data_IF_297828959751
#
_entry.id   IF_297828959751
#
_cell.length_a   1.000
_cell.length_b   1.000
_cell.length_c   1.000
_cell.angle_alpha   90.00
_cell.angle_beta   90.00
_cell.angle_gamma   90.00
#
_symmetry.space_group_name_H-M   'P 1'
#
loop_
_entity.id
_entity.type
_entity.pdbx_description
1 polymer ?
#
# COMPACT_ATOMS: atom_id res chain seq x y z
N UNK A 1 5.10 -7.58 -0.23
CA UNK A 1 4.72 -7.12 1.35
C UNK A 1 4.51 -8.10 2.24
N UNK A 2 4.40 -8.23 3.02
CA UNK A 2 3.38 -9.11 4.17
C UNK A 2 3.17 -8.44 4.98
N UNK A 3 1.74 -8.40 5.32
CA UNK A 3 0.71 -7.97 6.29
C UNK A 3 1.59 -8.20 7.91
N UNK A 4 1.67 -7.36 8.81
CA UNK A 4 2.01 -7.63 9.90
C UNK A 4 0.79 -7.89 11.11
N UNK A 5 -0.16 -7.68 11.07
CA UNK A 5 -1.23 -7.90 11.56
C UNK A 5 -1.68 -9.16 11.25
N UNK A 6 -1.51 -9.81 10.08
CA UNK A 6 -1.94 -11.20 10.01
C UNK A 6 -1.04 -12.15 9.30
N UNK A 7 0.27 -11.78 9.10
CA UNK A 7 1.56 -12.80 8.64
C UNK A 7 1.13 -13.08 7.33
N UNK A 8 0.15 -12.74 6.31
CA UNK A 8 -0.11 -13.20 5.67
C UNK A 8 0.13 -11.94 4.05
N UNK A 9 0.56 -12.46 2.89
CA UNK A 9 0.85 -11.28 1.71
C UNK A 9 -0.82 -11.19 1.02
N UNK A 10 -0.81 -10.03 0.31
CA UNK A 10 -2.26 -9.42 -0.27
C UNK A 10 -3.37 -9.83 0.51
N UNK A 11 -3.40 -9.88 2.03
CA UNK A 11 -4.70 -9.94 2.69
C UNK A 11 -5.08 -8.51 3.41
N UNK A 12 -5.88 -7.65 3.84
CA UNK A 12 -5.80 -6.98 4.62
C UNK A 12 -7.23 -6.52 5.62
N UNK A 13 -7.59 -5.89 6.89
CA UNK A 13 -8.87 -5.74 7.12
C UNK A 13 -8.79 -4.27 6.40
N UNK A 14 -9.84 -4.70 5.98
CA UNK A 14 -10.48 -3.55 5.84
C UNK A 14 -11.36 -2.81 7.22
N UNK A 15 -11.00 -1.20 7.96
CA UNK A 15 -11.41 -0.85 9.15
C UNK A 15 -12.78 -0.69 9.17
N UNK A 16 -13.44 -0.32 7.77
CA UNK A 16 -14.98 0.19 7.52
C UNK A 16 -15.79 -0.87 7.63
N UNK A 17 -15.29 -2.44 7.41
CA UNK A 17 -16.45 -3.21 7.23
C UNK A 17 -15.71 -4.46 9.19
N UNK A 18 -15.04 -4.35 8.81
CA UNK A 18 -13.96 -5.32 9.48
C UNK A 18 -14.01 -6.95 9.35
N UNK A 19 -13.78 -6.62 7.12
CA UNK A 19 -13.92 -7.43 6.76
C UNK A 19 -12.27 -7.98 5.99
N UNK A 20 -11.50 -8.68 5.90
CA UNK A 20 -10.29 -9.56 5.17
C UNK A 20 -10.70 -9.26 3.84
N UNK A 21 -9.58 -8.71 3.09
CA UNK A 21 -9.60 -8.35 1.43
C UNK A 21 -8.41 -8.57 1.28
N UNK A 22 -8.44 -8.66 -0.11
CA UNK A 22 -6.92 -8.35 -1.32
C UNK A 22 -6.77 -6.72 -1.34
N UNK A 23 -5.72 -6.43 -1.24
CA UNK A 23 -5.17 -4.96 -1.04
C UNK A 23 -5.74 -3.88 -1.94
N UNK A 24 -5.77 -4.01 -3.25
CA UNK A 24 -6.25 -3.60 -4.25
C UNK A 24 -7.86 -3.62 -4.03
N UNK A 25 -8.47 -4.49 -3.66
CA UNK A 25 -10.29 -4.30 -3.21
C UNK A 25 -10.65 -3.39 -2.31
N UNK A 26 -9.83 -3.84 -1.44
CA UNK A 26 -10.03 -2.70 -0.23
C UNK A 26 -9.66 -0.95 -0.77
N UNK A 27 -8.77 -1.33 -0.68
CA UNK A 27 -8.12 0.30 -1.88
C UNK A 27 -9.04 1.18 -2.59
N UNK A 28 -9.59 0.24 -3.18
CA UNK A 28 -10.68 0.68 -4.08
C UNK A 28 -11.99 0.75 -3.33
N UNK A 29 -12.25 0.44 -2.51
CA UNK A 29 -13.56 0.25 -1.51
C UNK A 29 -13.26 1.92 -0.78
N UNK A 30 -11.72 2.25 -0.45
CA UNK A 30 -11.81 3.19 0.28
C UNK A 30 -11.92 4.64 -0.54
N UNK A 31 -11.50 4.32 -2.02
CA UNK A 31 -11.94 5.25 -2.78
C UNK A 31 -13.28 5.95 -2.67
N UNK A 32 -13.73 4.45 -3.41
CA UNK A 32 -15.60 5.04 -3.23
C UNK A 32 -16.18 5.72 -2.26
N UNK A 33 -15.58 5.24 -0.92
CA UNK A 33 -16.15 5.87 0.21
C UNK A 33 -15.44 7.50 0.76
N UNK A 34 -15.10 7.84 -0.61
CA UNK A 34 -13.84 9.04 0.00
C UNK A 34 -13.10 9.30 0.98
N UNK A 35 -12.72 7.99 1.54
CA UNK A 35 -12.09 7.53 2.33
C UNK A 35 -10.55 7.43 2.30
N UNK A 36 -9.43 8.38 2.78
CA UNK A 36 -7.88 9.24 2.26
C UNK A 36 -7.35 7.80 3.29
N UNK A 37 -6.44 7.45 2.60
CA UNK A 37 -5.39 6.00 3.36
C UNK A 37 -4.23 6.53 2.97
N UNK A 38 -3.20 5.73 4.13
CA UNK A 38 -1.79 5.87 3.46
C UNK A 38 -0.69 4.52 4.11
N UNK A 39 0.11 4.35 3.80
CA UNK A 39 0.93 3.14 3.76
C UNK A 39 1.81 3.46 4.66
N UNK A 40 2.23 2.51 5.51
CA UNK A 40 2.90 2.75 6.40
C UNK A 40 3.80 1.49 6.02
N UNK A 41 5.46 1.52 5.93
CA UNK A 41 5.94 0.32 5.74
C UNK A 41 7.60 0.70 6.48
N UNK A 42 8.56 -0.11 6.67
CA UNK A 42 9.56 -0.41 7.06
C UNK A 42 10.98 0.01 6.41
N UNK A 43 11.88 -0.89 6.19
CA UNK A 43 13.06 0.30 5.35
C UNK A 43 12.81 -0.49 4.30
N UNK A 44 13.66 0.27 3.17
CA UNK A 44 13.95 -0.09 1.96
C UNK A 44 12.77 -0.43 0.64
N UNK A 45 11.45 0.49 1.64
CA UNK A 45 10.52 0.38 0.85
C UNK A 45 10.53 0.79 -1.04
N UNK A 46 10.11 -0.13 -1.96
CA UNK A 46 10.41 -0.02 -3.28
C UNK A 46 11.43 -0.67 -4.13
N UNK A 47 12.14 -1.38 -3.01
CA UNK A 47 12.97 -2.33 -3.76
C UNK A 47 12.66 -3.23 -4.76
N UNK A 48 13.42 -3.34 -5.64
CA UNK A 48 13.22 -4.26 -6.85
C UNK A 48 12.41 -3.59 -8.51
N UNK A 49 12.21 -4.27 -9.09
CA UNK A 49 12.09 -3.70 -11.12
C UNK A 49 10.57 -2.85 -10.88
N UNK A 50 9.54 -3.21 -10.15
CA UNK A 50 8.18 -2.84 -10.18
C UNK A 50 7.75 -1.66 -9.63
N UNK A 51 8.86 -0.73 -9.93
CA UNK A 51 9.43 0.66 -8.96
C UNK A 51 7.92 1.84 -9.40
N UNK A 52 7.43 1.56 -10.96
CA UNK A 52 7.00 2.77 -11.65
C UNK A 52 5.34 2.69 -11.11
N UNK A 53 5.15 1.03 -11.26
CA UNK A 53 3.39 0.62 -10.40
C UNK A 53 3.31 0.75 -8.85
N UNK A 54 4.65 0.73 -8.46
CA UNK A 54 4.30 0.93 -7.18
C UNK A 54 4.11 1.97 -6.20
N UNK A 55 4.42 3.22 -7.27
CA UNK A 55 4.37 4.68 -7.03
C UNK A 55 2.77 4.83 -7.21
N UNK A 56 2.60 4.36 -8.35
CA UNK A 56 1.43 5.25 -9.34
C UNK A 56 -0.11 4.58 -8.91
N UNK A 57 0.17 3.13 -8.56
CA UNK A 57 -1.13 2.43 -8.13
C UNK A 57 -1.88 2.75 -6.84
N UNK A 58 -0.83 3.02 -5.68
CA UNK A 58 -1.38 4.00 -4.55
C UNK A 58 -2.36 5.02 -4.83
N UNK A 59 -1.81 6.09 -5.50
CA UNK A 59 -2.39 7.72 -6.20
C UNK A 59 -3.38 7.38 -6.86
N UNK A 60 -3.47 6.30 -7.83
CA UNK A 60 -5.18 5.60 -8.43
C UNK A 60 -6.22 6.02 -7.62
N UNK A 61 -5.57 4.69 -6.30
CA UNK A 61 -6.45 4.27 -5.47
C UNK A 61 -6.84 5.34 -4.29
N UNK A 62 -6.33 6.25 -4.40
CA UNK A 62 -6.58 7.17 -3.46
C UNK A 62 -5.87 7.56 -2.07
N UNK A 63 -4.35 6.87 -2.27
CA UNK A 63 -3.61 6.81 -1.25
C UNK A 63 -3.21 8.42 -1.05
N UNK A 64 -2.45 8.92 -0.22
CA UNK A 64 -2.31 10.12 0.12
C UNK A 64 -0.31 10.59 0.46
N UNK A 65 -0.40 9.25 1.02
CA UNK A 65 0.77 9.48 1.82
C UNK A 65 1.50 7.92 2.13
N UNK A 66 3.05 7.64 1.74
CA UNK A 66 3.85 6.65 2.13
C UNK A 66 4.25 6.75 2.98
N UNK A 67 4.74 6.70 4.07
CA UNK A 67 5.41 6.66 5.18
C UNK A 67 6.19 5.62 5.88
N UNK A 68 7.40 5.29 5.31
CA UNK A 68 8.56 4.29 5.67
C UNK A 68 9.73 5.04 6.64
N UNK A 69 10.63 3.69 7.17
CA UNK A 69 11.48 4.09 7.90
C UNK A 69 12.92 4.23 6.56
N UNK A 70 13.17 3.81 5.61
CA UNK A 70 13.90 3.96 4.42
C UNK A 70 13.04 3.78 3.01
N UNK A 71 13.06 4.45 1.77
CA UNK A 71 12.74 4.41 0.49
C UNK A 71 14.10 3.87 0.13
N UNK A 72 13.45 2.69 -0.87
CA UNK A 72 15.05 2.04 -1.77
C UNK A 72 15.18 3.00 -2.67
N UNK A 73 16.91 3.00 -2.87
CA UNK A 73 17.45 4.50 -4.00
C UNK A 73 17.26 4.12 -4.99
N UNK A 74 16.56 5.15 -5.92
CA UNK A 74 16.50 4.89 -7.23
C UNK A 74 17.83 5.26 -7.43
N UNK A 75 18.55 3.84 -8.06
CA UNK A 75 19.92 3.91 -8.79
C UNK A 75 19.37 4.01 -10.29
N UNK A 76 18.76 5.63 -10.96
CA UNK A 76 18.95 5.90 -11.62
C UNK A 76 20.32 6.28 -12.89
N UNK A 77 20.66 4.97 -13.45
CA UNK A 77 21.72 4.97 -14.36
C UNK A 77 20.76 5.29 -16.25
#
# INVERSE_FOLDING_TARGET
AINEENSEANNIKNRLTNQWGKVPDVARYYKSKNTPWIVIGDENYGEGSSREHAALEPRHLGGRAIIVKSFARIHGK
#
